data_IF_363327202937
#
_entry.id   IF_363327202937
#
_cell.length_a   1.000
_cell.length_b   1.000
_cell.length_c   1.000
_cell.angle_alpha   90.00
_cell.angle_beta   90.00
_cell.angle_gamma   90.00
#
_symmetry.space_group_name_H-M   'P 1'
#
loop_
_entity.id
_entity.type
_entity.pdbx_description
1 polymer ?
#
# COMPACT_ATOMS: atom_id res chain seq x y z
N UNK A 1 -17.36 -22.95 3.90
CA UNK A 1 -16.20 -22.18 4.25
C UNK A 1 -15.84 -21.09 3.77
N UNK A 2 -16.13 -21.24 2.15
CA UNK A 2 -15.71 -20.17 0.87
C UNK A 2 -16.91 -18.53 1.06
N UNK A 3 -18.03 -19.43 1.82
CA UNK A 3 -19.12 -18.05 1.93
C UNK A 3 -19.27 -17.01 2.69
N UNK A 4 -19.05 -17.42 3.86
CA UNK A 4 -18.22 -16.35 5.36
C UNK A 4 -16.77 -15.25 4.43
N UNK A 5 -16.40 -15.28 3.50
CA UNK A 5 -15.06 -14.48 3.10
C UNK A 5 -16.05 -13.73 1.98
N UNK A 6 -17.00 -13.89 1.22
CA UNK A 6 -17.74 -13.17 0.45
C UNK A 6 -18.39 -11.89 0.82
N UNK A 7 -18.86 -12.56 2.48
CA UNK A 7 -19.88 -11.69 2.70
C UNK A 7 -19.31 -10.45 4.05
N UNK A 8 -18.29 -10.43 4.44
CA UNK A 8 -17.40 -9.97 5.21
C UNK A 8 -16.37 -8.70 4.08
N UNK A 9 -16.43 -8.91 2.79
CA UNK A 9 -16.30 -8.05 1.52
C UNK A 9 -17.24 -7.40 1.38
N UNK A 10 -18.42 -7.13 2.09
CA UNK A 10 -19.57 -5.98 1.32
C UNK A 10 -19.62 -5.30 2.50
N UNK A 11 -18.89 -5.79 4.26
CA UNK A 11 -18.75 -4.13 4.79
C UNK A 11 -17.46 -3.87 5.36
N UNK A 12 -16.49 -4.36 4.53
CA UNK A 12 -15.00 -3.94 4.57
C UNK A 12 -15.12 -3.06 3.34
N UNK A 13 -15.22 -1.69 3.19
CA UNK A 13 -14.52 -1.12 2.51
C UNK A 13 -12.72 -0.48 2.45
N UNK A 14 -12.18 -1.56 3.00
CA UNK A 14 -10.49 -1.11 3.27
C UNK A 14 -10.02 -2.70 3.31
N UNK A 15 -8.79 -2.80 2.77
CA UNK A 15 -7.41 -3.54 3.15
C UNK A 15 -6.15 -3.05 3.71
N UNK A 16 -5.31 -4.09 4.64
CA UNK A 16 -4.09 -3.38 4.97
C UNK A 16 -2.99 -4.81 5.13
N UNK A 17 -1.96 -4.49 4.59
CA UNK A 17 -0.81 -5.08 4.54
C UNK A 17 -0.16 -5.07 6.02
N UNK A 18 0.64 -6.02 5.95
CA UNK A 18 1.34 -6.63 7.47
C UNK A 18 2.04 -7.30 7.34
N UNK A 19 2.96 -7.72 8.46
CA UNK A 19 3.98 -8.82 8.99
C UNK A 19 3.00 -10.17 9.23
N UNK A 20 1.80 -9.74 9.58
CA UNK A 20 0.70 -10.91 10.26
C UNK A 20 -0.34 -11.25 9.26
N UNK A 21 -0.01 -10.63 8.26
CA UNK A 21 -1.43 -10.36 7.05
C UNK A 21 -1.77 -12.20 6.51
N UNK A 22 -3.02 -12.82 6.74
CA UNK A 22 -3.17 -14.07 6.60
C UNK A 22 -3.16 -14.47 4.83
N UNK A 23 -3.11 -13.38 4.13
CA UNK A 23 -3.08 -13.68 2.50
C UNK A 23 -1.44 -13.16 2.38
N UNK A 24 -0.93 -14.36 1.81
CA UNK A 24 0.75 -14.06 1.27
C UNK A 24 0.57 -12.74 0.42
N UNK A 25 0.19 -12.48 -0.36
CA UNK A 25 0.06 -11.23 -1.01
C UNK A 25 -0.12 -9.62 -0.47
N UNK A 26 -0.55 -9.68 1.04
CA UNK A 26 -1.30 -8.54 1.67
C UNK A 26 0.55 -8.63 3.22
N UNK A 27 1.42 -9.71 2.93
CA UNK A 27 2.77 -9.20 3.84
C UNK A 27 3.02 -7.93 3.36
N UNK A 28 3.58 -7.60 4.71
CA UNK A 28 4.77 -6.17 4.43
C UNK A 28 5.84 -6.67 3.35
N UNK A 29 6.76 -5.65 2.46
CA UNK A 29 7.33 -6.24 1.36
C UNK A 29 8.40 -5.19 2.02
N UNK A 30 9.73 -5.77 2.05
CA UNK A 30 10.98 -5.73 2.58
C UNK A 30 11.79 -5.40 2.21
N UNK A 31 12.79 -3.88 2.00
CA UNK A 31 14.22 -3.59 1.08
C UNK A 31 15.12 -3.54 1.99
N UNK A 32 16.45 -4.06 1.30
CA UNK A 32 17.72 -3.56 1.80
C UNK A 32 18.28 -1.85 1.62
N UNK A 33 17.20 -1.11 2.66
CA UNK A 33 17.43 0.32 2.27
C UNK A 33 17.32 1.01 3.63
N UNK A 34 17.84 1.71 4.35
CA UNK A 34 17.82 2.91 5.15
C UNK A 34 16.54 3.48 4.97
N UNK A 35 15.35 3.61 6.25
CA UNK A 35 14.22 4.34 6.06
C UNK A 35 14.12 5.38 5.32
N UNK A 36 15.46 6.16 5.41
CA UNK A 36 15.20 7.55 4.62
C UNK A 36 15.69 7.01 3.27
N UNK A 37 16.23 6.59 2.81
CA UNK A 37 16.37 6.36 0.93
C UNK A 37 15.66 5.54 0.32
N UNK A 38 14.80 4.36 1.43
CA UNK A 38 13.60 3.93 1.09
C UNK A 38 12.39 4.85 0.51
N UNK A 39 11.99 6.22 1.43
CA UNK A 39 11.18 7.08 1.95
C UNK A 39 11.39 7.96 0.26
N UNK A 40 12.36 8.43 0.16
CA UNK A 40 12.65 8.96 -1.42
C UNK A 40 12.88 8.22 -2.75
N UNK A 41 13.11 7.15 -2.53
CA UNK A 41 12.32 6.24 -3.73
C UNK A 41 10.82 5.83 -3.82
N UNK A 42 10.50 5.34 -2.89
CA UNK A 42 8.39 5.30 -2.73
C UNK A 42 8.06 6.61 -3.37
N UNK A 43 8.62 7.93 -2.79
CA UNK A 43 7.85 9.10 -2.71
C UNK A 43 8.10 9.69 -4.58
N UNK A 44 9.30 9.39 -4.84
CA UNK A 44 9.57 9.76 -6.25
C UNK A 44 8.81 9.07 -7.02
N UNK A 45 8.62 7.57 -7.03
CA UNK A 45 7.63 6.59 -7.72
C UNK A 45 6.08 7.02 -7.68
N UNK A 46 5.65 7.30 -6.15
CA UNK A 46 4.29 7.66 -6.30
C UNK A 46 4.02 9.01 -6.71
N UNK A 47 4.81 9.53 -6.78
CA UNK A 47 4.70 10.92 -7.34
C UNK A 47 4.42 11.08 -9.25
N UNK A 48 5.26 9.99 -9.58
CA UNK A 48 4.93 9.50 -11.18
C UNK A 48 3.71 8.62 -11.64
N UNK A 49 2.94 8.07 -10.78
CA UNK A 49 2.00 6.73 -10.85
C UNK A 49 0.70 7.92 -11.67
N UNK A 50 0.19 7.78 -12.55
CA UNK A 50 -0.90 8.07 -12.81
C UNK A 50 -2.46 7.86 -12.33
N UNK A 51 -2.97 8.17 -12.28
CA UNK A 51 -4.31 8.47 -11.66
C UNK A 51 -4.56 8.54 -10.13
N UNK A 52 -3.05 8.71 -9.45
CA UNK A 52 -2.87 8.67 -7.92
C UNK A 52 -2.72 10.15 -7.79
N UNK A 53 -2.74 10.62 -6.75
CA UNK A 53 -2.66 12.04 -6.47
C UNK A 53 -1.67 11.90 -4.74
N UNK A 54 -0.75 12.16 -4.29
CA UNK A 54 -0.20 13.19 -3.28
C UNK A 54 -0.68 13.60 -2.29
N UNK A 55 -1.47 13.69 -1.62
CA UNK A 55 -1.92 14.68 -0.75
C UNK A 55 -0.88 15.48 0.40
N UNK A 56 -0.17 14.15 1.17
CA UNK A 56 0.66 14.82 2.43
C UNK A 56 1.83 13.68 2.40
N UNK A 57 2.64 14.09 2.96
CA UNK A 57 4.08 13.60 3.39
C UNK A 57 4.53 14.18 4.62
N UNK A 58 4.50 12.84 5.23
CA UNK A 58 5.10 12.97 6.73
C UNK A 58 6.36 12.06 7.26
N UNK A 59 7.34 12.87 6.98
CA UNK A 59 8.55 12.17 6.56
C UNK A 59 9.07 11.15 8.56
N UNK A 60 8.76 12.09 8.92
CA UNK A 60 9.05 12.60 10.48
C UNK A 60 8.03 10.91 10.77
N UNK A 61 7.00 10.97 10.39
CA UNK A 61 6.02 9.23 10.98
C UNK A 61 6.76 8.29 10.31
N UNK A 62 6.82 8.54 9.14
CA UNK A 62 7.40 7.84 7.70
C UNK A 62 5.61 7.04 6.54
N UNK A 63 4.70 8.29 6.58
CA UNK A 63 3.36 8.13 5.83
C UNK A 63 3.21 8.86 4.76
N UNK A 64 2.85 8.24 3.41
CA UNK A 64 2.85 8.95 2.38
C UNK A 64 1.33 9.01 2.09
N UNK A 65 0.05 9.81 2.11
CA UNK A 65 -0.93 9.94 2.19
C UNK A 65 -1.46 9.97 0.41
N UNK A 66 -2.14 9.51 -0.13
CA UNK A 66 -2.28 9.79 -1.43
C UNK A 66 -4.26 9.33 -1.52
N UNK A 67 -4.29 10.24 -2.68
CA UNK A 67 -5.67 10.00 -3.27
C UNK A 67 -5.73 8.97 -4.41
N UNK A 68 -6.96 8.35 -4.62
CA UNK A 68 -6.83 7.64 -6.30
C UNK A 68 -8.24 8.07 -6.35
N UNK A 69 -8.81 8.00 -7.72
CA UNK A 69 -10.15 8.25 -8.42
C UNK A 69 -9.99 7.09 -9.03
N UNK A 70 -11.11 6.13 -9.26
CA UNK A 70 -11.50 5.21 -9.75
C UNK A 70 -12.28 6.09 -10.87
N UNK A 71 -12.44 4.79 -12.15
CA UNK A 71 -13.54 5.26 -13.28
C UNK A 71 -14.75 5.91 -13.02
N UNK A 72 -15.37 4.78 -12.13
CA UNK A 72 -16.51 5.00 -11.55
C UNK A 72 -16.68 6.18 -10.52
N UNK A 73 -15.73 6.60 -10.63
CA UNK A 73 -15.92 8.30 -9.66
C UNK A 73 -15.66 7.65 -8.17
N UNK A 74 -15.94 6.62 -7.63
CA UNK A 74 -15.39 6.40 -6.06
C UNK A 74 -13.66 6.69 -5.89
N UNK A 75 -13.25 7.52 -4.58
CA UNK A 75 -12.75 7.91 -4.19
C UNK A 75 -12.27 7.09 -2.83
N UNK A 76 -10.60 6.69 -3.09
CA UNK A 76 -9.89 5.92 -2.23
C UNK A 76 -8.67 6.79 -1.57
N UNK A 77 -8.65 6.45 -0.20
CA UNK A 77 -7.35 7.09 0.51
C UNK A 77 -6.70 6.00 0.86
N UNK A 78 -5.73 6.21 0.33
CA UNK A 78 -4.14 5.45 0.46
C UNK A 78 -3.25 6.11 1.67
N UNK A 79 -3.01 5.43 2.50
CA UNK A 79 -1.90 5.20 3.00
C UNK A 79 -0.60 4.40 3.03
N UNK A 80 0.70 4.82 2.66
CA UNK A 80 2.05 4.34 2.64
C UNK A 80 2.72 4.39 3.77
N UNK A 81 3.21 3.46 4.50
CA UNK A 81 3.82 3.52 5.70
C UNK A 81 5.13 2.91 4.96
N UNK A 82 6.54 3.81 5.17
CA UNK A 82 7.69 3.35 5.38
C UNK A 82 8.53 3.58 6.67
N UNK A 83 8.49 2.00 7.14
CA UNK A 83 9.55 1.09 8.89
C UNK A 83 10.03 1.19 8.39
N UNK A 84 11.19 1.63 9.62
CA UNK A 84 12.82 1.59 9.49
C UNK A 84 12.52 -0.39 10.42
N UNK A 85 12.79 -1.00 9.95
CA UNK A 85 13.30 -2.64 10.65
C UNK A 85 14.22 -2.61 11.21
N UNK A 86 15.46 -2.34 10.88
CA UNK A 86 16.91 -1.46 11.11
C UNK A 86 17.63 -0.83 10.42
N UNK A 87 18.70 -0.20 10.39
CA UNK A 87 19.32 1.16 9.77
C UNK A 87 19.58 0.97 8.54
N UNK A 88 19.85 -0.48 8.11
CA UNK A 88 20.07 -0.74 7.01
C UNK A 88 18.75 -1.58 5.79
N UNK A 89 17.76 -1.46 6.61
CA UNK A 89 16.62 -2.32 6.32
C UNK A 89 15.28 -1.65 6.41
N UNK A 90 14.25 -1.63 5.92
CA UNK A 90 12.75 -0.67 5.89
C UNK A 90 11.95 -1.84 5.15
N UNK A 91 11.05 -1.91 5.90
CA UNK A 91 9.13 -2.76 5.70
C UNK A 91 8.68 -1.18 4.92
N UNK A 92 7.54 -1.96 3.85
CA UNK A 92 6.05 -0.35 3.41
C UNK A 92 5.31 -1.42 3.36
N UNK A 93 4.11 -0.96 3.81
CA UNK A 93 3.18 -1.34 4.50
C UNK A 93 1.96 0.24 3.49
N UNK A 94 0.88 -0.32 2.78
CA UNK A 94 -0.13 0.18 2.61
C UNK A 94 -1.48 -0.33 3.47
N UNK A 95 -2.16 0.60 3.84
CA UNK A 95 -3.44 0.61 4.24
C UNK A 95 -3.97 1.61 3.08
N UNK A 96 -5.81 0.50 2.77
CA UNK A 96 -5.98 1.46 1.43
C UNK A 96 -7.53 1.32 1.75
N UNK A 97 -8.60 2.28 1.64
CA UNK A 97 -9.55 2.29 2.24
C UNK A 97 -10.63 3.27 0.57
N UNK A 98 -11.55 2.69 1.16
CA UNK A 98 -12.61 3.64 0.22
C UNK A 98 -13.79 4.52 0.57
N UNK A 99 -14.16 5.77 -0.16
CA UNK A 99 -14.56 6.43 0.87
C UNK A 99 -16.13 5.93 0.41
N UNK A 100 -17.01 5.53 1.63
CA UNK A 100 -18.59 5.10 1.31
C UNK A 100 -18.43 3.92 1.81
N UNK A 101 -19.79 3.72 1.98
CA UNK A 101 -20.25 2.19 2.39
C UNK A 101 -21.17 0.90 1.61
N UNK A 102 -20.94 0.81 0.33
CA UNK A 102 -21.25 -0.29 -0.19
C UNK A 102 -19.86 -1.03 -0.82
N UNK A 103 -19.07 -1.21 -0.08
CA UNK A 103 -17.89 -1.92 -0.14
C UNK A 103 -17.04 -1.66 -1.00
N UNK A 104 -16.39 -2.42 -1.54
CA UNK A 104 -14.91 -1.89 -2.50
C UNK A 104 -15.01 -2.99 -3.87
N UNK A 105 -15.69 -4.37 -3.55
CA UNK A 105 -15.37 -5.69 -4.09
C UNK A 105 -14.04 -5.78 -4.70
N UNK A 106 -13.21 -5.72 -3.67
CA UNK A 106 -11.86 -5.82 -3.45
C UNK A 106 -10.78 -4.93 -4.20
N UNK A 107 -11.89 -3.52 -4.91
CA UNK A 107 -10.81 -2.18 -5.32
C UNK A 107 -9.69 -1.92 -4.56
N UNK A 108 -9.59 -2.24 -2.56
CA UNK A 108 -8.28 -1.56 -1.98
C UNK A 108 -7.10 -2.82 -2.34
N UNK A 109 -7.90 -4.02 -2.52
CA UNK A 109 -6.59 -5.26 -2.62
C UNK A 109 -5.71 -4.87 -4.15
N UNK A 110 -7.15 -4.79 -5.08
CA UNK A 110 -5.78 -4.94 -6.51
C UNK A 110 -5.15 -3.16 -5.89
N UNK A 111 -5.70 -2.27 -5.77
CA UNK A 111 -4.84 -1.22 -5.54
C UNK A 111 -3.36 -1.68 -5.00
N UNK A 112 -3.45 -2.05 -3.65
CA UNK A 112 -2.54 -2.78 -2.72
C UNK A 112 -1.62 -2.99 -3.80
N UNK A 113 -1.57 -4.66 -4.37
CA UNK A 113 -1.34 -5.26 -5.52
C UNK A 113 -0.27 -4.25 -6.62
N UNK A 114 -1.30 -3.80 -7.06
CA UNK A 114 -0.70 -2.30 -8.19
C UNK A 114 0.60 -1.77 -7.34
N UNK A 115 0.35 -1.24 -6.33
CA UNK A 115 1.41 -0.26 -5.86
C UNK A 115 2.55 -1.18 -5.32
N UNK A 116 2.65 -2.23 -4.58
CA UNK A 116 3.91 -3.04 -4.47
C UNK A 116 4.06 -3.73 -5.98
N UNK A 117 3.45 -4.20 -6.95
CA UNK A 117 4.38 -4.59 -8.27
C UNK A 117 5.14 -3.04 -9.10
N UNK A 118 4.54 -2.14 -8.83
CA UNK A 118 5.29 -0.76 -9.11
C UNK A 118 6.09 -0.64 -8.28
N UNK A 119 6.56 -0.57 -6.92
CA UNK A 119 7.65 -0.02 -6.27
C UNK A 119 8.71 -1.28 -5.63
N UNK A 120 8.09 -2.63 -6.07
CA UNK A 120 8.96 -3.33 -6.24
C UNK A 120 9.62 -3.92 -7.70
N UNK A 121 9.02 -3.15 -8.99
CA UNK A 121 9.85 -3.36 -10.06
C UNK A 121 11.13 -2.04 -9.60
N UNK A 122 10.64 -0.90 -9.41
CA UNK A 122 11.55 -0.14 -8.88
C UNK A 122 12.46 -0.14 -7.96
N UNK A 123 12.27 -1.45 -7.02
CA UNK A 123 12.95 -1.54 -5.83
C UNK A 123 13.47 -2.68 -5.85
N UNK A 124 13.39 -3.41 -6.99
CA UNK A 124 13.81 -4.93 -7.46
C UNK A 124 15.32 -5.45 -7.12
N UNK A 125 16.52 -4.52 -7.00
CA UNK A 125 17.94 -4.08 -6.51
C UNK A 125 18.32 -4.65 -4.86
N UNK A 126 16.92 -4.41 -4.37
CA UNK A 126 16.92 -3.97 -3.06
C UNK A 126 15.98 -5.03 -2.32
N UNK A 127 15.15 -5.53 -3.29
CA UNK A 127 14.23 -6.46 -2.26
C UNK A 127 14.50 -7.20 -1.65
N UNK A 128 13.82 -7.54 -0.52
CA UNK A 128 14.16 -8.83 0.99
C UNK A 128 13.29 -9.93 0.06
N UNK A 129 13.83 -10.79 -0.49
CA UNK A 129 12.43 -12.31 -0.96
C UNK A 129 12.46 -13.43 0.65
N UNK A 130 11.43 -12.77 0.74
CA UNK A 130 10.61 -13.79 2.26
C UNK A 130 10.00 -14.65 1.40
#
# INVERSE_FOLDING_TARGET
MLLKRTLIGLLRSHEQTGDRAKDPMLKSHFYKLSKDKAWDEVISTLKKMQGYKVLHEVQSVGEIVLEKRTAFGRTMDITVSVISVNPLQSAVDIYSASRGSLGDLGSNYRVILDLYRTLDKKLAAFKVNS
#
